data_IF_513260886495
#
_entry.id   IF_513260886495
#
_cell.length_a   1.000
_cell.length_b   1.000
_cell.length_c   1.000
_cell.angle_alpha   90.00
_cell.angle_beta   90.00
_cell.angle_gamma   90.00
#
_symmetry.space_group_name_H-M   'P 1'
#
loop_
_entity.id
_entity.type
_entity.pdbx_description
1 polymer ?
#
# COMPACT_ATOMS: atom_id res chain seq x y z
N UNK A 1 -27.31 16.03 -1.89
CA UNK A 1 -28.04 16.68 -3.26
C UNK A 1 -26.82 16.92 -4.79
N UNK A 2 -26.00 17.12 -4.58
CA UNK A 2 -24.89 17.47 -5.12
C UNK A 2 -24.57 16.34 -6.42
N UNK A 3 -24.93 15.34 -5.54
CA UNK A 3 -24.74 13.83 -6.22
C UNK A 3 -25.77 13.37 -6.98
N UNK A 4 -26.68 13.28 -6.69
CA UNK A 4 -28.43 13.55 -7.36
C UNK A 4 -28.57 14.61 -8.25
N UNK A 5 -27.67 15.25 -8.00
CA UNK A 5 -28.08 16.51 -9.28
C UNK A 5 -27.04 16.07 -10.37
N UNK A 6 -26.69 15.60 -10.05
CA UNK A 6 -24.71 15.42 -10.95
C UNK A 6 -25.01 14.29 -11.75
N UNK A 7 -26.14 12.98 -11.01
CA UNK A 7 -26.44 11.81 -11.91
C UNK A 7 -27.56 12.06 -12.12
N UNK A 8 -28.50 12.69 -12.14
CA UNK A 8 -29.44 13.34 -13.30
C UNK A 8 -29.05 14.20 -14.42
N UNK A 9 -27.89 15.13 -14.64
CA UNK A 9 -27.21 15.74 -15.27
C UNK A 9 -26.42 14.99 -16.89
N UNK A 10 -25.86 14.11 -15.91
CA UNK A 10 -24.95 13.19 -16.76
C UNK A 10 -25.68 12.05 -17.62
N UNK A 11 -27.28 11.49 -16.42
CA UNK A 11 -27.58 10.17 -17.06
C UNK A 11 -26.82 8.84 -16.83
N UNK A 12 -25.57 9.01 -15.95
CA UNK A 12 -24.85 7.98 -15.34
C UNK A 12 -24.98 7.63 -13.79
N UNK A 13 -24.97 6.27 -13.48
CA UNK A 13 -25.28 5.97 -11.59
C UNK A 13 -23.74 5.85 -10.96
N UNK A 14 -23.62 7.11 -10.64
CA UNK A 14 -22.46 7.40 -10.04
C UNK A 14 -22.67 6.94 -8.26
N UNK A 15 -21.88 5.92 -7.71
CA UNK A 15 -22.17 5.42 -6.09
C UNK A 15 -20.79 6.22 -5.53
N UNK A 16 -20.51 7.10 -4.93
CA UNK A 16 -19.97 7.60 -3.62
C UNK A 16 -19.56 5.87 -2.74
N UNK A 17 -18.30 5.24 -2.57
CA UNK A 17 -18.34 4.09 -2.00
C UNK A 17 -17.42 4.57 -0.81
N UNK A 18 -16.03 4.99 -0.80
CA UNK A 18 -15.19 5.44 0.22
C UNK A 18 -14.66 6.61 0.43
N UNK A 19 -14.47 7.38 1.48
CA UNK A 19 -13.40 8.12 1.54
C UNK A 19 -12.66 7.88 2.88
N UNK A 20 -11.42 8.60 2.88
CA UNK A 20 -10.93 9.02 4.20
C UNK A 20 -10.08 9.83 4.34
N UNK A 21 -9.24 10.44 5.79
CA UNK A 21 -8.62 11.78 6.13
C UNK A 21 -7.59 11.20 6.68
N UNK A 22 -6.43 12.01 6.10
CA UNK A 22 -5.27 12.10 6.98
C UNK A 22 -4.64 13.23 7.19
N UNK A 23 -4.67 13.99 8.50
CA UNK A 23 -4.61 15.11 9.18
C UNK A 23 -4.25 14.82 10.43
N UNK A 24 -2.89 15.67 10.48
CA UNK A 24 -2.36 16.00 11.60
C UNK A 24 -1.28 17.05 11.78
N UNK A 25 -1.18 18.03 12.56
CA UNK A 25 0.47 18.72 12.42
C UNK A 25 1.23 18.26 13.26
N UNK A 26 1.07 17.09 13.54
CA UNK A 26 2.19 16.26 14.42
C UNK A 26 3.17 15.32 12.96
N UNK A 27 2.67 15.08 11.60
CA UNK A 27 3.06 14.44 10.61
C UNK A 27 2.92 15.16 9.46
N UNK A 28 4.10 14.63 8.52
CA UNK A 28 4.53 15.07 7.64
C UNK A 28 3.67 14.53 6.65
N UNK A 29 2.92 15.01 5.24
CA UNK A 29 1.79 14.67 4.88
C UNK A 29 2.22 15.08 3.45
N UNK A 30 2.21 13.47 2.58
CA UNK A 30 2.21 13.87 1.36
C UNK A 30 0.89 13.15 0.36
N UNK A 31 0.37 13.42 -1.11
CA UNK A 31 -0.44 12.67 -1.78
C UNK A 31 0.13 12.70 -3.44
N UNK A 32 -0.34 12.13 -3.91
CA UNK A 32 -0.28 11.75 -5.27
C UNK A 32 -1.28 11.11 -5.68
N UNK A 33 -1.55 11.59 -7.16
CA UNK A 33 -2.91 11.21 -8.14
C UNK A 33 -1.86 10.25 -9.03
N UNK A 34 -2.53 9.32 -9.35
CA UNK A 34 -2.19 8.34 -10.76
C UNK A 34 -3.03 8.44 -11.30
N UNK A 35 -2.46 8.77 -13.09
CA UNK A 35 -3.27 8.91 -14.38
C UNK A 35 -4.43 10.14 -14.01
N UNK A 36 -3.61 11.50 -13.87
CA UNK A 36 -4.12 12.50 -13.33
C UNK A 36 -5.21 13.17 -14.67
N UNK A 37 -6.20 13.06 -14.33
CA UNK A 37 -7.21 13.49 -16.02
C UNK A 37 -7.31 15.30 -15.24
N UNK A 38 -7.51 15.44 -14.20
CA UNK A 38 -7.31 17.30 -13.75
C UNK A 38 -6.31 17.26 -12.37
N UNK A 39 -6.03 18.44 -11.77
CA UNK A 39 -5.30 18.31 -10.46
C UNK A 39 -6.04 18.08 -9.62
N UNK A 40 -5.48 16.80 -8.46
CA UNK A 40 -6.24 16.06 -7.49
C UNK A 40 -7.10 15.37 -8.07
N UNK A 41 -7.68 15.27 -9.56
CA UNK A 41 -8.78 13.95 -10.01
C UNK A 41 -7.94 12.87 -11.04
N UNK A 42 -8.14 11.84 -10.37
CA UNK A 42 -6.84 11.02 -11.07
C UNK A 42 -7.96 8.81 -10.66
N UNK A 43 -7.12 7.97 -11.72
CA UNK A 43 -8.22 6.85 -11.47
C UNK A 43 -7.09 6.16 -10.13
N UNK A 44 -6.09 6.75 -9.45
CA UNK A 44 -5.16 6.24 -8.05
C UNK A 44 -5.14 7.26 -7.24
N UNK A 45 -5.44 8.02 -6.00
CA UNK A 45 -5.34 8.59 -5.25
C UNK A 45 -4.40 8.26 -4.02
N UNK A 46 -3.61 8.24 -3.86
CA UNK A 46 -2.65 8.31 -2.58
C UNK A 46 -2.76 9.45 -1.70
N UNK A 47 -2.72 8.88 0.33
CA UNK A 47 -2.35 9.75 1.26
C UNK A 47 -0.87 8.95 1.69
N UNK A 48 -0.18 9.79 2.23
CA UNK A 48 0.74 9.32 3.05
C UNK A 48 1.03 10.26 4.01
N UNK A 49 0.66 9.94 5.57
CA UNK A 49 1.79 10.46 6.83
C UNK A 49 2.96 9.69 6.93
N UNK A 50 4.06 11.01 7.40
CA UNK A 50 5.44 10.30 7.80
C UNK A 50 5.71 11.05 9.12
N UNK A 51 6.41 10.40 9.71
CA UNK A 51 6.40 11.01 11.23
C UNK A 51 8.22 11.24 10.91
N UNK A 52 8.65 12.23 11.19
CA UNK A 52 10.23 12.69 11.13
C UNK A 52 10.87 13.39 11.49
N UNK A 53 12.41 13.59 12.14
CA UNK A 53 13.52 14.38 12.59
C UNK A 53 13.26 15.78 11.25
N UNK A 54 13.28 15.36 10.00
CA UNK A 54 13.71 15.90 8.98
C UNK A 54 12.16 17.16 8.45
N UNK A 55 12.49 18.43 7.87
CA UNK A 55 11.66 18.78 7.62
C UNK A 55 10.49 18.24 6.53
N UNK A 56 9.49 18.77 6.14
CA UNK A 56 8.83 18.41 4.97
C UNK A 56 9.50 18.83 3.32
N UNK A 57 10.38 19.77 3.17
CA UNK A 57 11.17 20.36 2.32
C UNK A 57 12.02 19.37 2.00
N UNK A 58 12.61 18.84 2.87
CA UNK A 58 13.56 17.74 2.76
C UNK A 58 13.38 16.58 2.39
N UNK A 59 12.16 16.07 2.99
CA UNK A 59 11.39 15.10 2.50
C UNK A 59 10.58 14.73 1.24
N UNK A 60 10.17 16.25 0.58
CA UNK A 60 9.37 15.92 -0.63
C UNK A 60 9.49 15.55 -1.67
N UNK A 61 10.56 15.36 -2.30
CA UNK A 61 11.25 13.57 -3.25
C UNK A 61 10.71 12.42 -2.51
N UNK A 62 11.27 12.27 -2.00
CA UNK A 62 11.22 11.00 -1.15
C UNK A 62 9.48 10.87 -0.70
N UNK A 63 9.01 11.79 -0.26
CA UNK A 63 7.51 11.49 0.55
C UNK A 63 6.81 11.29 -1.11
N UNK A 64 6.86 11.64 -1.67
CA UNK A 64 6.28 11.89 -3.50
C UNK A 64 6.65 10.68 -4.21
N UNK A 65 7.88 10.05 -4.03
CA UNK A 65 8.30 8.72 -4.63
C UNK A 65 7.86 7.38 -4.13
N UNK A 66 7.35 8.11 -2.62
CA UNK A 66 6.85 6.59 -1.57
C UNK A 66 5.59 6.75 -1.93
N UNK A 67 5.03 7.83 -2.30
CA UNK A 67 3.10 7.71 -2.18
C UNK A 67 3.27 7.31 -3.74
N UNK A 68 3.97 7.67 -4.87
CA UNK A 68 3.94 6.57 -5.90
C UNK A 68 4.43 5.31 -5.84
N UNK A 69 5.14 4.61 -5.04
CA UNK A 69 5.51 3.12 -4.70
C UNK A 69 3.82 2.90 -4.46
N UNK A 70 3.63 3.09 -3.39
CA UNK A 70 1.87 2.83 -2.88
C UNK A 70 1.57 2.71 -3.74
N UNK A 71 1.26 3.86 -4.63
CA UNK A 71 0.36 3.36 -6.22
C UNK A 71 0.73 2.60 -6.73
N UNK A 72 1.64 2.17 -6.85
CA UNK A 72 1.97 1.07 -7.98
C UNK A 72 2.03 -0.33 -7.23
N UNK A 73 2.63 -0.32 -6.46
CA UNK A 73 2.90 -1.91 -5.68
C UNK A 73 1.26 -2.44 -4.71
N UNK A 74 0.94 -1.42 -4.23
CA UNK A 74 -0.81 -1.70 -3.99
C UNK A 74 -0.33 -2.41 -2.79
N UNK A 75 0.50 -1.83 -1.63
CA UNK A 75 1.11 -2.88 -0.46
C UNK A 75 -0.81 -2.49 0.74
N UNK A 76 -1.13 -4.13 1.51
CA UNK A 76 -2.25 -4.24 2.20
C UNK A 76 -1.31 -3.52 3.31
N UNK A 77 -0.37 -3.98 4.28
CA UNK A 77 -0.35 -3.34 5.67
C UNK A 77 1.06 -2.53 5.16
N UNK A 78 1.40 -1.75 6.39
CA UNK A 78 2.90 -1.29 6.25
C UNK A 78 3.71 -2.40 6.62
N UNK A 79 3.41 -3.13 7.51
CA UNK A 79 4.20 -3.88 7.57
C UNK A 79 3.57 -5.13 8.45
N UNK A 80 4.03 -6.46 8.76
CA UNK A 80 3.66 -7.94 8.72
C UNK A 80 2.37 -7.40 10.25
N UNK A 81 2.51 -6.93 11.27
CA UNK A 81 1.70 -6.82 12.28
C UNK A 81 0.53 -6.23 11.87
N UNK A 82 1.20 -5.23 11.20
CA UNK A 82 -0.51 -4.84 10.09
C UNK A 82 -1.50 -4.95 9.45
N UNK A 83 -1.22 -6.16 8.93
CA UNK A 83 -1.72 -7.09 7.95
C UNK A 83 -3.24 -7.77 8.60
N UNK A 84 -4.41 -8.03 7.52
CA UNK A 84 -5.21 -8.47 8.82
C UNK A 84 -5.37 -10.02 8.52
N UNK A 85 -5.48 -10.21 9.93
CA UNK A 85 -5.29 -11.79 10.24
C UNK A 85 -6.25 -12.49 9.57
N UNK A 86 -7.09 -12.37 9.00
CA UNK A 86 -8.00 -13.04 8.13
C UNK A 86 -7.45 -13.16 6.62
N UNK A 87 -7.11 -12.22 6.17
CA UNK A 87 -6.27 -12.50 4.80
C UNK A 87 -4.99 -13.38 4.73
N UNK A 88 -4.15 -13.52 5.96
CA UNK A 88 -3.18 -14.43 6.27
C UNK A 88 -3.68 -15.61 6.61
N UNK A 89 -4.61 -16.11 7.05
CA UNK A 89 -5.02 -17.30 7.24
C UNK A 89 -5.82 -18.04 6.49
N UNK A 90 -6.55 -17.10 5.35
CA UNK A 90 -6.98 -17.47 3.98
C UNK A 90 -5.93 -17.58 3.24
N UNK A 91 -5.13 -16.68 3.21
CA UNK A 91 -3.72 -17.77 2.16
C UNK A 91 -3.19 -18.68 2.38
N UNK A 92 -2.79 -18.53 3.96
CA UNK A 92 -2.30 -20.09 4.24
C UNK A 92 -3.16 -21.31 3.72
N UNK A 93 -4.22 -21.07 3.88
CA UNK A 93 -5.37 -22.19 4.01
C UNK A 93 -5.45 -22.38 1.94
N UNK A 94 -5.21 -21.39 1.47
CA UNK A 94 -4.96 -21.69 0.03
C UNK A 94 -3.57 -22.45 -0.37
N UNK A 95 -2.84 -21.74 0.30
CA UNK A 95 -1.25 -22.62 0.05
C UNK A 95 -1.32 -24.24 0.39
N UNK A 96 -1.80 -24.36 1.49
CA UNK A 96 -1.81 -25.81 1.76
C UNK A 96 -2.35 -26.67 0.93
N UNK A 97 -4.12 -26.20 0.38
CA UNK A 97 -4.54 -27.00 -0.44
C UNK A 97 -4.20 -26.92 -1.74
N UNK A 98 -3.37 -26.01 -2.55
CA UNK A 98 -2.23 -26.44 -3.13
C UNK A 98 -1.40 -27.48 -3.45
N UNK A 99 -0.71 -27.24 -1.80
CA UNK A 99 0.63 -28.24 -1.77
C UNK A 99 0.04 -29.66 -1.58
N UNK A 100 -1.39 -29.95 -0.87
CA UNK A 100 -1.66 -31.34 -0.39
C UNK A 100 -2.08 -31.94 -2.04
N UNK A 101 -2.17 -31.78 -3.43
CA UNK A 101 -2.33 -31.86 -4.27
C UNK A 101 -0.71 -32.33 -4.86
N UNK A 102 0.47 -32.34 -4.44
CA UNK A 102 1.43 -32.49 -4.83
C UNK A 102 2.55 -33.46 -4.42
N UNK A 103 1.46 -34.57 -4.24
CA UNK A 103 2.40 -35.89 -3.72
C UNK A 103 3.41 -35.18 -2.53
N UNK A 104 3.65 -34.61 -1.93
CA UNK A 104 5.08 -34.13 -1.98
C UNK A 104 5.17 -34.81 0.12
N UNK A 105 6.30 -35.09 0.68
CA UNK A 105 6.46 -35.50 2.39
C UNK A 105 5.50 -34.43 3.06
N UNK A 106 4.69 -34.77 4.11
CA UNK A 106 4.31 -33.39 4.91
C UNK A 106 5.34 -32.22 5.31
N UNK A 107 6.74 -33.07 6.15
CA UNK A 107 7.45 -32.18 6.49
C UNK A 107 8.33 -30.73 5.52
N UNK A 108 7.85 -31.31 3.93
CA UNK A 108 8.75 -30.47 3.07
C UNK A 108 7.56 -29.63 2.69
N UNK A 109 6.31 -30.11 2.46
CA UNK A 109 4.87 -29.18 2.66
C UNK A 109 5.17 -28.27 3.10
N UNK A 110 5.24 -28.30 4.65
CA UNK A 110 5.26 -27.13 5.71
C UNK A 110 6.47 -26.09 5.32
N UNK A 111 7.28 -26.61 4.84
CA UNK A 111 8.48 -25.73 4.60
C UNK A 111 8.09 -24.92 3.01
N UNK A 112 7.93 -25.54 2.38
CA UNK A 112 7.33 -24.97 1.03
C UNK A 112 6.09 -24.11 1.36
N UNK A 113 5.10 -24.47 2.75
CA UNK A 113 4.27 -23.16 2.48
C UNK A 113 4.15 -22.36 3.47
N UNK A 114 5.27 -22.45 4.67
CA UNK A 114 6.16 -21.07 5.42
C UNK A 114 6.69 -20.54 4.38
N UNK A 115 7.78 -20.59 3.50
CA UNK A 115 8.42 -19.87 2.60
C UNK A 115 7.21 -19.13 1.77
N UNK A 116 6.22 -19.44 0.92
CA UNK A 116 5.23 -18.87 0.12
C UNK A 116 4.35 -18.31 0.87
N UNK A 117 4.44 -17.95 2.06
CA UNK A 117 3.32 -17.50 3.15
C UNK A 117 4.55 -16.31 3.45
N UNK A 118 5.68 -16.79 3.65
CA UNK A 118 6.58 -15.45 3.51
C UNK A 118 6.61 -14.59 2.63
N UNK A 119 6.55 -15.08 1.50
CA UNK A 119 6.94 -14.52 0.23
C UNK A 119 5.47 -13.32 -0.22
N UNK A 120 4.82 -14.20 0.40
CA UNK A 120 2.90 -13.13 -0.19
C UNK A 120 3.45 -11.87 1.67
N UNK A 121 3.58 -12.16 2.54
CA UNK A 121 3.86 -10.80 3.29
C UNK A 121 4.48 -9.98 2.75
N UNK A 122 5.64 -10.61 2.52
CA UNK A 122 7.07 -9.58 1.64
C UNK A 122 6.12 -8.73 0.75
N UNK A 123 5.32 -9.64 -0.04
CA UNK A 123 4.67 -8.67 -1.36
C UNK A 123 3.90 -7.75 -1.33
N UNK A 124 2.61 -8.05 -0.05
CA UNK A 124 1.87 -7.09 0.41
C UNK A 124 2.35 -6.23 1.83
N UNK A 125 3.31 -5.85 2.14
CA UNK A 125 3.63 -5.23 3.58
C UNK A 125 4.60 -4.05 2.49
N UNK A 126 4.43 -2.78 2.66
CA UNK A 126 5.36 -1.79 2.24
C UNK A 126 6.80 -1.54 2.72
N UNK A 127 7.11 -2.40 3.79
CA UNK A 127 8.31 -2.20 4.40
C UNK A 127 9.08 -3.36 3.50
N UNK A 128 8.82 -3.92 3.18
CA UNK A 128 9.03 -5.58 3.02
C UNK A 128 9.24 -5.49 1.13
N UNK A 129 8.63 -4.77 0.50
CA UNK A 129 8.26 -4.72 -0.97
C UNK A 129 9.66 -4.17 -1.05
N UNK A 130 9.49 -4.51 -2.89
CA UNK A 130 10.90 -4.01 -3.63
C UNK A 130 10.64 -2.60 -3.83
N UNK A 131 11.69 -1.75 -4.04
CA UNK A 131 11.47 -0.42 -3.90
C UNK A 131 11.58 -0.13 -5.60
N UNK A 132 10.14 0.51 -6.47
CA UNK A 132 10.02 0.54 -7.67
C UNK A 132 11.18 0.82 -8.11
N UNK A 133 11.43 1.89 -7.79
CA UNK A 133 12.88 3.03 -8.44
C UNK A 133 14.36 1.98 -9.00
N UNK A 134 14.01 1.57 -7.64
CA UNK A 134 15.70 0.35 -7.53
C UNK A 134 15.28 -1.44 -6.79
N UNK A 135 14.87 -1.70 -7.54
CA UNK A 135 14.22 -3.49 -7.27
C UNK A 135 15.09 -4.35 -6.31
N UNK A 136 16.45 -3.53 -6.53
CA UNK A 136 17.40 -4.10 -5.72
C UNK A 136 17.30 -3.94 -3.96
N UNK A 137 16.71 -2.73 -3.82
CA UNK A 137 16.67 -2.28 -2.18
C UNK A 137 14.98 -2.48 -1.68
N UNK A 138 14.86 -2.72 -0.84
CA UNK A 138 13.88 -2.60 -0.12
C UNK A 138 13.20 -1.36 0.52
N UNK A 139 11.86 -1.28 0.51
CA UNK A 139 11.55 0.22 1.32
C UNK A 139 12.12 0.50 2.36
N UNK A 140 12.26 -0.46 3.43
CA UNK A 140 12.47 -0.14 4.66
C UNK A 140 13.98 0.25 4.39
N UNK A 141 15.50 -0.31 3.32
CA UNK A 141 16.30 0.37 3.44
C UNK A 141 16.27 1.67 3.00
N UNK A 142 15.76 1.71 1.48
CA UNK A 142 15.04 3.09 1.18
C UNK A 142 14.79 4.52 2.60
N UNK A 143 14.04 3.62 3.29
CA UNK A 143 13.63 4.66 4.49
C UNK A 143 14.99 5.08 5.29
N UNK A 144 15.86 3.95 5.60
CA UNK A 144 16.86 4.08 6.46
C UNK A 144 17.69 5.31 5.92
N UNK A 145 17.99 5.00 4.40
CA UNK A 145 19.04 5.73 3.70
C UNK A 145 18.34 7.30 3.78
N UNK A 146 17.06 7.41 3.71
CA UNK A 146 16.56 8.97 3.54
C UNK A 146 16.37 9.29 4.55
N UNK A 147 16.36 8.64 5.75
CA UNK A 147 16.41 9.88 7.52
C UNK A 147 17.98 9.88 7.70
N UNK A 148 18.86 9.20 7.50
CA UNK A 148 20.29 9.43 7.42
C UNK A 148 20.98 8.87 8.74
N UNK A 149 20.76 10.06 9.27
CA UNK A 149 21.11 10.27 11.05
C UNK A 149 19.84 10.67 11.73
N UNK A 150 18.76 11.06 10.88
CA UNK A 150 17.48 10.74 11.85
C UNK A 150 16.88 9.35 11.80
N UNK A 151 15.62 9.73 11.62
CA UNK A 151 14.30 9.13 11.82
C UNK A 151 12.99 9.17 10.60
N UNK A 152 12.52 8.50 10.21
CA UNK A 152 11.60 8.51 9.18
C UNK A 152 10.91 7.30 9.23
N UNK A 153 9.24 7.42 10.21
CA UNK A 153 8.42 6.35 9.93
C UNK A 153 7.30 6.29 9.30
N UNK A 154 6.74 5.74 8.40
CA UNK A 154 5.27 5.57 8.14
C UNK A 154 4.42 5.42 9.26
N UNK A 155 3.34 6.40 9.08
CA UNK A 155 2.59 6.17 10.32
C UNK A 155 1.14 5.82 9.46
N UNK A 156 0.87 6.47 8.55
CA UNK A 156 -0.22 5.72 7.85
C UNK A 156 -0.78 6.06 6.75
N UNK A 157 -0.51 5.43 5.58
CA UNK A 157 -1.45 5.28 3.91
C UNK A 157 -2.28 4.87 3.98
N UNK A 158 -2.93 5.48 2.67
CA UNK A 158 -4.56 5.35 2.00
C UNK A 158 -4.36 5.26 0.47
N UNK A 159 -4.77 4.53 -0.01
CA UNK A 159 -5.15 3.87 -1.58
C UNK A 159 -6.41 3.81 -1.78
N UNK A 160 -6.89 4.71 -2.74
CA UNK A 160 -7.86 4.18 -3.50
C UNK A 160 -8.05 4.40 -4.82
N UNK A 161 -8.53 3.44 -5.54
CA UNK A 161 -8.46 2.90 -6.84
C UNK A 161 -9.83 2.87 -7.31
N UNK A 162 -10.05 3.84 -8.42
CA UNK A 162 -11.66 3.85 -8.90
C UNK A 162 -11.65 2.30 -9.73
N UNK A 163 -12.95 1.97 -9.03
CA UNK A 163 -13.66 0.43 -9.40
C UNK A 163 -13.02 -0.72 -8.82
N UNK A 164 -12.20 -0.67 -7.72
CA UNK A 164 -11.72 -1.59 -6.71
C UNK A 164 -12.59 -2.11 -5.88
N UNK A 165 -12.90 -3.32 -5.76
CA UNK A 165 -13.61 -4.00 -4.99
C UNK A 165 -15.38 -3.91 -5.29
N UNK A 166 -15.77 -3.98 -7.27
CA UNK A 166 -16.70 -4.03 -7.95
C UNK A 166 -16.61 -5.61 -7.82
#
# INVERSE_FOLDING_TARGET
DNLISLITKIGEKITFRRCDFIGSDKFINFSYTHSALKKNVGKIGVLLSLQSTKTKNELLDFGKQLAMHIAASSPLAINKEGLNQNILQKEKEIIIEQLKNSGKDSKIVDKIAAGKLNKFISENTLLDQEWIMEPKKKVKDVLKEAAGKGKIEVIKFVRFKVGEGI
#
